data_IF_745657241530
#
_entry.id   IF_745657241530
#
_cell.length_a   1.000
_cell.length_b   1.000
_cell.length_c   1.000
_cell.angle_alpha   90.00
_cell.angle_beta   90.00
_cell.angle_gamma   90.00
#
_symmetry.space_group_name_H-M   'P 1'
#
loop_
_entity.id
_entity.type
_entity.pdbx_description
1 polymer ?
#
# COMPACT_ATOMS: atom_id res chain seq x y z
N UNK A 1 -16.26 28.91 26.88
CA UNK A 1 -15.23 27.40 26.62
C UNK A 1 -16.26 27.45 25.10
N UNK A 2 -15.55 26.82 24.01
CA UNK A 2 -15.66 26.57 22.47
C UNK A 2 -15.71 25.05 22.85
N UNK A 3 -16.78 24.85 22.41
CA UNK A 3 -17.31 23.25 22.50
C UNK A 3 -16.78 22.38 20.66
N UNK A 4 -16.02 23.31 20.31
CA UNK A 4 -15.12 22.80 18.95
C UNK A 4 -13.75 22.32 19.02
N UNK A 5 -13.43 21.96 20.23
CA UNK A 5 -12.14 21.14 19.80
C UNK A 5 -12.54 20.02 19.03
N UNK A 6 -11.77 19.68 17.91
CA UNK A 6 -11.67 18.82 16.91
C UNK A 6 -10.96 17.34 17.76
N UNK A 7 -11.73 16.80 18.37
CA UNK A 7 -11.01 15.86 19.49
C UNK A 7 -11.79 14.61 19.12
N UNK A 8 -12.84 14.63 17.98
CA UNK A 8 -13.35 13.48 17.79
C UNK A 8 -12.85 13.35 16.60
N UNK A 9 -11.37 12.58 16.59
CA UNK A 9 -11.04 11.84 15.18
C UNK A 9 -11.94 11.18 14.14
N UNK A 10 -12.38 11.90 13.39
CA UNK A 10 -12.95 11.71 12.18
C UNK A 10 -12.46 11.25 11.42
N UNK A 11 -12.46 9.84 10.86
CA UNK A 11 -12.16 9.34 9.50
C UNK A 11 -12.87 9.94 8.22
N UNK A 12 -12.27 10.26 7.10
CA UNK A 12 -12.83 10.32 6.08
C UNK A 12 -13.55 9.25 5.39
N UNK A 13 -14.63 9.57 5.14
CA UNK A 13 -15.72 8.28 4.48
C UNK A 13 -14.86 8.56 2.76
N UNK A 14 -14.85 7.28 2.51
CA UNK A 14 -14.31 6.79 1.18
C UNK A 14 -15.76 6.18 0.31
N UNK A 15 -15.94 6.86 -0.91
CA UNK A 15 -16.73 6.44 -1.93
C UNK A 15 -16.24 6.28 -3.27
N UNK A 16 -16.39 4.79 -3.49
CA UNK A 16 -16.03 4.44 -4.63
C UNK A 16 -16.76 4.23 -5.93
N UNK A 17 -17.11 4.50 -6.81
CA UNK A 17 -17.90 4.94 -8.26
C UNK A 17 -17.06 4.10 -9.02
N UNK A 18 -18.07 3.40 -9.89
CA UNK A 18 -17.95 2.17 -11.05
C UNK A 18 -19.06 2.78 -11.61
N UNK A 19 -18.72 2.61 -13.07
CA UNK A 19 -19.57 2.52 -14.09
C UNK A 19 -20.53 1.09 -14.10
N UNK A 20 -21.47 0.72 -14.59
CA UNK A 20 -22.11 -0.80 -14.11
C UNK A 20 -21.05 -1.58 -15.56
N UNK A 21 -21.10 -0.51 -16.70
CA UNK A 21 -20.77 -1.69 -17.51
C UNK A 21 -19.07 -1.89 -17.72
N UNK A 22 -18.69 -1.13 -17.25
CA UNK A 22 -17.18 -1.11 -16.67
C UNK A 22 -16.94 -2.29 -15.83
N UNK A 23 -17.88 -2.33 -14.87
CA UNK A 23 -17.88 -3.46 -13.64
C UNK A 23 -18.26 -4.90 -14.39
N UNK A 24 -19.10 -4.72 -14.90
CA UNK A 24 -19.18 -6.19 -15.63
C UNK A 24 -18.17 -7.39 -16.10
N UNK A 25 -17.39 -5.91 -16.74
CA UNK A 25 -15.66 -6.49 -17.44
C UNK A 25 -15.02 -7.49 -16.71
N UNK A 26 -15.41 -7.67 -15.21
CA UNK A 26 -14.50 -8.06 -14.56
C UNK A 26 -14.91 -9.37 -13.58
N UNK A 27 -14.13 -9.96 -12.94
CA UNK A 27 -14.65 -10.82 -12.03
C UNK A 27 -13.88 -10.64 -10.55
N UNK A 28 -14.75 -9.87 -9.98
CA UNK A 28 -14.40 -8.87 -8.84
C UNK A 28 -15.42 -9.34 -7.48
N UNK A 29 -14.57 -9.37 -6.09
CA UNK A 29 -14.91 -8.79 -5.04
C UNK A 29 -14.79 -7.78 -4.36
N UNK A 30 -15.52 -7.45 -3.39
CA UNK A 30 -15.37 -6.23 -2.49
C UNK A 30 -15.70 -6.96 -1.56
N UNK A 31 -15.05 -6.22 -0.67
CA UNK A 31 -14.70 -6.71 1.13
C UNK A 31 -14.79 -5.65 1.84
N UNK A 32 -15.34 -4.95 3.04
CA UNK A 32 -14.73 -4.43 3.81
C UNK A 32 -13.89 -4.78 5.12
N UNK A 33 -12.94 -4.12 5.24
CA UNK A 33 -11.61 -4.39 5.97
C UNK A 33 -11.93 -5.32 7.08
N UNK A 34 -13.46 -3.97 8.36
CA UNK A 34 -13.79 -4.50 8.89
C UNK A 34 -14.80 -5.67 9.09
N UNK A 35 -15.52 -6.14 7.88
CA UNK A 35 -16.47 -7.52 7.61
C UNK A 35 -15.29 -7.98 7.14
N UNK A 36 -14.29 -8.51 7.46
CA UNK A 36 -13.49 -9.87 6.73
C UNK A 36 -14.07 -10.72 6.58
N UNK A 37 -14.48 -11.63 5.79
CA UNK A 37 -15.19 -12.83 5.37
C UNK A 37 -13.88 -13.92 6.13
N UNK A 38 -14.15 -14.73 6.41
CA UNK A 38 -13.05 -16.34 6.09
C UNK A 38 -13.82 -17.05 4.98
N UNK A 39 -13.02 -17.00 4.03
CA UNK A 39 -13.01 -17.10 2.86
C UNK A 39 -11.91 -17.47 2.12
N UNK A 40 -11.74 -18.08 1.15
CA UNK A 40 -10.57 -18.41 0.34
C UNK A 40 -10.93 -17.80 -1.27
N UNK A 41 -10.23 -16.69 -0.96
CA UNK A 41 -10.33 -16.21 -3.03
C UNK A 41 -9.47 -16.68 -3.79
N UNK A 42 -10.20 -16.92 -5.03
CA UNK A 42 -9.94 -18.13 -5.36
C UNK A 42 -9.38 -17.97 -7.37
N UNK A 43 -9.94 -16.81 -7.48
CA UNK A 43 -9.88 -15.76 -8.96
C UNK A 43 -10.35 -14.56 -8.68
N UNK A 44 -10.05 -13.43 -9.75
CA UNK A 44 -10.57 -12.25 -9.71
C UNK A 44 -9.82 -11.18 -9.23
N UNK A 45 -10.35 -10.28 -9.29
CA UNK A 45 -9.95 -9.35 -8.49
C UNK A 45 -10.46 -8.57 -6.97
N UNK A 46 -9.59 -8.79 -5.85
CA UNK A 46 -9.95 -8.31 -4.84
C UNK A 46 -9.78 -7.02 -4.51
N UNK A 47 -10.90 -6.41 -4.53
CA UNK A 47 -10.45 -4.96 -3.60
C UNK A 47 -11.67 -5.02 -2.27
N UNK A 48 -10.23 -4.31 -1.31
CA UNK A 48 -10.74 -4.50 -0.14
C UNK A 48 -10.78 -2.83 0.58
N UNK A 49 -11.69 -1.68 0.99
CA UNK A 49 -12.01 -0.64 1.42
C UNK A 49 -11.80 -0.63 3.02
N UNK A 50 -11.25 0.38 3.58
CA UNK A 50 -11.64 0.55 4.76
C UNK A 50 -11.77 2.32 5.24
N UNK A 51 -12.57 2.50 6.41
CA UNK A 51 -12.24 4.14 6.53
C UNK A 51 -11.21 4.22 7.88
N UNK A 52 -10.37 3.27 8.18
CA UNK A 52 -9.35 3.26 9.31
C UNK A 52 -7.64 2.37 8.26
N UNK A 53 -6.78 2.72 8.43
CA UNK A 53 -5.53 2.09 8.54
C UNK A 53 -5.75 0.79 8.75
N UNK A 54 -5.26 0.26 7.50
CA UNK A 54 -5.45 -1.51 7.95
C UNK A 54 -4.68 -2.53 7.46
N UNK A 55 -4.07 -3.62 7.66
CA UNK A 55 -3.37 -4.57 6.57
C UNK A 55 -4.07 -5.95 6.43
N UNK A 56 -3.48 -6.55 5.16
CA UNK A 56 -3.66 -7.59 4.40
C UNK A 56 -2.66 -8.47 4.45
N UNK A 57 -2.86 -9.31 5.14
CA UNK A 57 -2.06 -10.87 5.25
C UNK A 57 -2.47 -12.27 4.51
N UNK A 58 -1.31 -12.47 3.97
CA UNK A 58 -1.39 -13.97 2.93
C UNK A 58 -0.83 -15.27 3.44
N UNK A 59 -1.22 -16.10 4.05
CA UNK A 59 0.22 -17.31 4.42
C UNK A 59 0.77 -17.79 3.31
N UNK A 60 2.17 -18.29 2.91
CA UNK A 60 2.75 -19.31 2.22
C UNK A 60 2.10 -20.36 1.77
N UNK A 61 1.68 -21.07 0.73
CA UNK A 61 0.97 -21.86 0.65
C UNK A 61 2.23 -22.33 -0.45
N UNK A 62 1.79 -23.92 -0.54
CA UNK A 62 2.35 -25.23 -1.32
C UNK A 62 1.62 -24.95 -3.05
N UNK A 63 1.19 -24.01 -3.16
CA UNK A 63 0.50 -23.66 -4.62
C UNK A 63 0.75 -22.37 -5.30
N UNK A 64 0.66 -22.91 -6.69
CA UNK A 64 1.29 -21.52 -7.49
C UNK A 64 0.51 -20.34 -7.93
N UNK A 65 1.37 -19.48 -7.22
CA UNK A 65 0.39 -17.84 -7.22
C UNK A 65 1.12 -16.50 -7.50
N UNK A 66 1.01 -15.79 -8.05
CA UNK A 66 1.38 -14.80 -7.98
C UNK A 66 0.20 -13.51 -7.82
N UNK A 67 0.43 -12.26 -7.55
CA UNK A 67 -0.35 -11.05 -6.84
C UNK A 67 0.25 -9.76 -7.20
N UNK A 68 -0.70 -9.05 -8.09
CA UNK A 68 0.04 -7.59 -8.31
C UNK A 68 -1.27 -6.95 -7.56
N UNK A 69 -0.94 -5.71 -6.74
CA UNK A 69 -1.41 -4.45 -5.91
C UNK A 69 -1.55 -2.93 -6.22
N UNK A 70 -3.15 -2.74 -6.34
CA UNK A 70 -3.39 -1.50 -6.35
C UNK A 70 -3.60 -0.67 -5.29
N UNK A 71 -3.65 0.36 -4.97
CA UNK A 71 -4.18 1.46 -4.44
C UNK A 71 -5.45 2.01 -4.64
N UNK A 72 -5.98 1.47 -5.53
CA UNK A 72 -6.77 1.96 -6.53
C UNK A 72 -8.21 1.08 -6.49
N UNK A 73 -9.34 1.27 -7.23
CA UNK A 73 -10.37 0.09 -7.18
C UNK A 73 -10.06 -0.58 -8.45
N UNK A 74 -11.02 -1.81 -8.29
CA UNK A 74 -10.83 -3.00 -9.11
C UNK A 74 -10.46 -2.64 -10.60
N UNK A 75 -11.93 -1.80 -11.14
CA UNK A 75 -11.50 -1.16 -12.62
C UNK A 75 -10.12 -0.35 -12.82
N UNK A 76 -9.22 -0.50 -11.68
CA UNK A 76 -7.91 -0.21 -12.08
C UNK A 76 -7.03 -0.94 -11.52
N UNK A 77 -7.13 -2.49 -11.20
CA UNK A 77 -6.18 -3.44 -10.29
C UNK A 77 -5.68 -4.35 -11.81
N UNK A 78 -5.79 -3.92 -13.55
CA UNK A 78 -5.22 -4.33 -14.67
C UNK A 78 -4.01 -3.69 -14.67
N UNK A 79 -3.33 -4.82 -15.78
CA UNK A 79 -2.41 -3.50 -16.46
C UNK A 79 -2.45 -2.78 -17.39
N UNK A 80 -1.66 -1.58 -17.59
CA UNK A 80 -2.37 -0.69 -18.64
C UNK A 80 -3.85 -0.38 -18.35
N UNK A 81 -4.44 -0.02 -17.09
CA UNK A 81 -5.63 0.40 -16.52
C UNK A 81 -5.28 1.97 -17.20
N UNK A 82 -6.72 2.36 -16.90
CA UNK A 82 -7.35 3.84 -18.09
C UNK A 82 -6.35 4.76 -17.36
N UNK A 83 -6.30 4.81 -15.76
CA UNK A 83 -5.77 5.78 -14.72
C UNK A 83 -3.93 5.54 -14.42
N UNK A 84 -3.94 4.77 -15.12
CA UNK A 84 -2.27 5.03 -15.36
C UNK A 84 -1.41 4.64 -13.23
N UNK A 85 -2.61 4.25 -12.69
CA UNK A 85 -2.51 3.43 -11.54
C UNK A 85 -1.18 2.70 -11.25
N UNK A 86 -0.04 3.01 -10.56
CA UNK A 86 1.42 2.71 -10.59
C UNK A 86 0.72 0.89 -9.51
N UNK A 87 1.77 -0.05 -9.86
CA UNK A 87 2.10 -1.25 -9.10
C UNK A 87 2.30 -1.08 -7.69
N UNK A 88 1.62 -0.96 -6.47
CA UNK A 88 1.89 -0.96 -5.22
C UNK A 88 2.64 -1.91 -4.91
N UNK A 89 2.34 -2.86 -5.05
CA UNK A 89 3.22 -4.31 -4.78
C UNK A 89 2.95 -5.72 -6.00
N UNK A 90 4.40 -5.61 -6.28
CA UNK A 90 4.15 -6.96 -7.20
C UNK A 90 4.76 -8.36 -6.64
N UNK A 91 3.84 -9.57 -6.77
CA UNK A 91 4.55 -10.61 -6.53
C UNK A 91 4.38 -11.87 -7.78
N UNK A 92 5.48 -11.57 -8.46
CA UNK A 92 5.29 -12.90 -9.48
C UNK A 92 4.89 -14.36 -8.97
N UNK A 93 4.69 -15.19 -10.36
CA UNK A 93 3.97 -16.28 -10.11
C UNK A 93 5.22 -17.53 -9.66
N UNK A 94 5.18 -17.92 -8.91
CA UNK A 94 6.05 -18.93 -8.22
C UNK A 94 5.54 -20.17 -8.14
N UNK A 95 6.41 -21.23 -8.20
CA UNK A 95 5.61 -22.96 -7.78
C UNK A 95 5.18 -22.67 -6.30
N UNK A 96 5.42 -22.03 -5.41
CA UNK A 96 5.04 -22.23 -4.44
C UNK A 96 4.83 -20.51 -3.49
N UNK A 97 3.93 -20.47 -2.83
CA UNK A 97 3.50 -18.62 -3.01
C UNK A 97 3.87 -18.50 -1.32
N UNK A 98 4.49 -17.53 -1.79
CA UNK A 98 5.94 -16.95 -0.19
C UNK A 98 5.11 -16.54 0.89
N UNK A 99 3.44 -16.41 0.26
CA UNK A 99 2.67 -15.12 1.25
C UNK A 99 3.17 -13.87 1.26
N UNK A 100 2.45 -12.70 2.12
CA UNK A 100 2.76 -11.54 2.01
C UNK A 100 1.86 -10.74 3.39
N UNK A 101 2.55 -9.60 3.73
CA UNK A 101 1.95 -8.65 4.36
C UNK A 101 1.89 -7.33 3.96
N UNK A 102 0.69 -6.64 3.26
CA UNK A 102 0.52 -5.36 3.12
C UNK A 102 -0.02 -4.26 4.15
N UNK A 103 0.43 -3.71 4.46
CA UNK A 103 0.23 -2.03 5.21
C UNK A 103 -0.27 -1.51 4.67
N UNK A 104 -2.09 -1.01 5.04
CA UNK A 104 -2.65 0.30 4.03
C UNK A 104 -2.98 1.22 4.90
N UNK A 105 -2.01 1.95 4.94
CA UNK A 105 -2.73 3.51 5.01
C UNK A 105 -3.45 4.31 4.33
N UNK A 106 -4.50 3.94 3.54
CA UNK A 106 -4.73 4.28 2.73
C UNK A 106 -6.49 3.88 2.49
N UNK A 107 -6.89 4.16 1.56
CA UNK A 107 -8.86 3.74 1.79
C UNK A 107 -9.26 2.64 1.00
N UNK A 108 -8.55 2.02 0.23
CA UNK A 108 -8.75 1.00 -0.60
C UNK A 108 -7.62 0.66 -1.44
N UNK A 109 -7.52 -0.80 -1.86
CA UNK A 109 -6.26 -1.72 -2.37
C UNK A 109 -7.39 -2.53 -3.06
N UNK A 110 -6.90 -2.95 -4.49
CA UNK A 110 -6.94 -4.02 -5.10
C UNK A 110 -6.20 -4.80 -5.60
N UNK A 111 -6.53 -6.07 -5.39
CA UNK A 111 -5.44 -7.08 -5.79
C UNK A 111 -5.91 -8.06 -6.77
N UNK A 112 -5.20 -8.63 -7.89
CA UNK A 112 -5.30 -9.12 -9.29
C UNK A 112 -4.63 -10.19 -8.78
N UNK A 113 -4.89 -11.62 -8.18
CA UNK A 113 -4.12 -12.76 -8.63
C UNK A 113 -4.18 -13.66 -9.99
N UNK A 114 -2.90 -13.73 -10.21
CA UNK A 114 -2.48 -14.20 -11.25
C UNK A 114 -2.57 -15.58 -11.71
N UNK A 115 -3.06 -16.67 -10.68
CA UNK A 115 -3.23 -17.84 -10.73
C UNK A 115 -5.00 -18.07 -10.38
N UNK A 116 -5.55 -19.11 -10.30
CA UNK A 116 -6.49 -19.51 -9.86
C UNK A 116 -7.10 -20.11 -8.97
N UNK A 117 -5.18 -20.39 -8.01
CA UNK A 117 -5.53 -20.87 -6.68
C UNK A 117 -6.14 -20.08 -5.37
N UNK A 118 -6.55 -20.61 -4.58
CA UNK A 118 -7.39 -20.04 -3.31
C UNK A 118 -6.56 -19.02 -2.81
N UNK A 119 -6.18 -18.38 -2.41
CA UNK A 119 -5.54 -17.80 -1.25
C UNK A 119 -6.81 -17.63 -0.17
N UNK A 120 -6.25 -18.07 1.48
CA UNK A 120 -6.47 -17.59 2.57
C UNK A 120 -6.25 -16.29 2.87
N UNK A 121 -7.21 -14.99 3.25
CA UNK A 121 -6.13 -13.62 3.28
C UNK A 121 -6.90 -13.57 4.84
N UNK A 122 -6.36 -12.18 5.54
CA UNK A 122 -6.80 -11.89 6.29
C UNK A 122 -6.31 -10.09 6.04
N UNK A 123 -7.98 -9.69 6.65
CA UNK A 123 -7.58 -8.14 6.75
C UNK A 123 -7.79 -8.03 8.49
N UNK A 124 -7.28 -7.09 9.10
CA UNK A 124 -6.85 -6.38 10.28
C UNK A 124 -6.64 -5.18 10.56
N UNK A 125 -7.24 -4.16 11.47
CA UNK A 125 -7.66 -3.05 11.57
C UNK A 125 -6.36 -2.74 12.49
N UNK A 126 -5.50 -3.64 12.89
CA UNK A 126 -4.14 -3.26 13.83
C UNK A 126 -3.14 -2.86 13.08
N UNK A 127 -3.39 -1.48 12.67
CA UNK A 127 -2.28 -0.71 11.63
C UNK A 127 -1.10 -0.78 12.62
N UNK A 128 0.09 -1.69 12.47
CA UNK A 128 1.46 -0.98 13.16
C UNK A 128 2.63 0.24 12.38
N UNK A 129 3.05 0.77 13.01
CA UNK A 129 4.09 1.52 12.41
C UNK A 129 5.59 0.79 12.68
N UNK A 130 5.38 -0.27 12.53
CA UNK A 130 6.46 -1.27 12.86
C UNK A 130 7.22 -2.67 11.79
N UNK A 131 7.65 -2.24 10.70
CA UNK A 131 7.63 -3.28 9.23
C UNK A 131 8.80 -4.37 9.23
N UNK A 132 8.37 -5.73 9.70
CA UNK A 132 9.93 -6.68 9.12
C UNK A 132 10.00 -6.84 7.97
N UNK A 133 11.12 -6.17 7.10
CA UNK A 133 11.62 -6.65 5.85
C UNK A 133 12.10 -7.93 5.54
N UNK A 134 11.99 -8.42 6.38
CA UNK A 134 11.95 -10.16 6.32
C UNK A 134 11.19 -10.55 5.22
N UNK A 135 9.72 -10.34 5.19
CA UNK A 135 8.96 -10.86 5.07
C UNK A 135 8.40 -9.64 3.38
N UNK A 136 7.53 -10.74 2.52
CA UNK A 136 7.68 -9.37 1.20
C UNK A 136 6.10 -8.36 1.85
N UNK A 137 6.25 -7.22 1.70
CA UNK A 137 5.43 -6.08 1.86
C UNK A 137 5.14 -4.70 1.45
N UNK A 138 4.19 -4.16 1.78
CA UNK A 138 4.27 -2.53 1.37
C UNK A 138 3.66 -1.99 2.58
N UNK A 139 3.84 -0.77 2.56
CA UNK A 139 3.49 0.19 3.28
C UNK A 139 3.58 1.71 2.48
N UNK A 140 1.90 2.15 2.69
CA UNK A 140 1.88 3.42 2.24
C UNK A 140 1.65 4.74 2.84
N UNK A 141 2.26 5.97 2.92
CA UNK A 141 1.74 6.43 3.68
C UNK A 141 0.29 7.02 3.75
N UNK A 142 -0.21 8.31 4.73
CA UNK A 142 -1.68 8.49 4.46
C UNK A 142 -2.11 9.05 3.34
N UNK A 143 -3.28 8.26 2.69
CA UNK A 143 -4.29 9.01 1.51
C UNK A 143 -3.63 8.64 0.48
N UNK A 144 -2.47 7.91 0.00
CA UNK A 144 -1.79 8.46 -1.00
C UNK A 144 -2.75 6.37 -1.73
N UNK A 145 -3.18 7.47 -3.19
CA UNK A 145 -3.94 6.39 -4.01
C UNK A 145 -3.06 6.07 -5.25
N UNK A 146 -2.33 6.88 -5.92
CA UNK A 146 -1.18 6.81 -7.01
C UNK A 146 -1.26 6.73 -8.15
N UNK A 147 -2.51 6.77 -8.61
CA UNK A 147 -2.84 7.47 -10.10
C UNK A 147 -2.88 8.37 -10.46
N UNK A 148 -2.30 8.65 -12.04
CA UNK A 148 -2.21 9.70 -12.55
C UNK A 148 -3.92 10.34 -13.45
N UNK A 149 -3.53 11.37 -13.74
CA UNK A 149 -4.62 12.18 -14.25
C UNK A 149 -6.00 12.54 -13.65
N UNK A 150 -5.62 13.28 -12.78
CA UNK A 150 -6.85 14.31 -12.45
C UNK A 150 -6.78 15.24 -13.07
N UNK A 151 -7.20 15.22 -14.28
CA UNK A 151 -7.98 16.49 -14.77
C UNK A 151 -6.77 17.21 -16.15
N UNK A 152 -5.03 17.00 -15.17
CA UNK A 152 -4.58 17.88 -15.94
C UNK A 152 -3.09 17.34 -15.98
N UNK A 153 -3.18 15.74 -15.88
CA UNK A 153 -1.98 15.04 -16.18
C UNK A 153 -1.07 15.04 -14.73
N UNK A 154 -1.02 14.99 -13.36
CA UNK A 154 -0.47 14.59 -12.51
C UNK A 154 -0.64 14.11 -11.96
N UNK A 155 -0.25 12.94 -10.97
CA UNK A 155 -0.18 12.14 -9.57
C UNK A 155 -1.44 12.86 -8.45
N UNK A 156 -2.58 11.89 -8.53
CA UNK A 156 -3.32 12.09 -7.39
C UNK A 156 -3.09 11.41 -6.71
N UNK A 157 -3.56 12.41 -5.62
CA UNK A 157 -3.69 11.13 -4.08
C UNK A 157 -4.73 12.31 -3.11
N UNK A 158 -5.82 11.45 -3.05
CA UNK A 158 -7.32 11.87 -2.51
C UNK A 158 -6.73 11.95 -0.89
N UNK A 159 -6.15 13.11 -0.45
CA UNK A 159 -5.63 13.09 0.34
C UNK A 159 -6.79 14.48 1.43
N UNK A 160 -7.63 13.68 2.52
CA UNK A 160 -8.28 14.25 3.16
C UNK A 160 -7.53 15.14 4.23
N UNK A 161 -7.80 16.21 4.35
CA UNK A 161 -6.90 17.47 5.59
C UNK A 161 -7.23 16.59 7.24
N UNK A 162 -7.62 15.57 7.17
CA UNK A 162 -8.21 14.91 8.43
C UNK A 162 -6.96 13.40 8.30
N UNK A 163 -6.22 13.15 7.20
CA UNK A 163 -5.23 12.57 7.19
C UNK A 163 -4.24 12.86 7.74
N UNK A 164 -2.94 12.60 8.68
CA UNK A 164 -2.09 13.28 8.89
C UNK A 164 -0.71 13.16 7.85
N UNK A 165 0.25 14.74 7.69
CA UNK A 165 1.00 14.80 6.57
C UNK A 165 1.87 14.11 6.56
N UNK A 166 2.35 13.62 7.69
CA UNK A 166 3.34 12.85 8.30
C UNK A 166 3.13 11.50 8.52
N UNK A 167 4.22 10.74 8.98
CA UNK A 167 4.57 9.13 8.93
C UNK A 167 5.66 8.92 9.34
N UNK A 168 5.72 7.68 10.49
CA UNK A 168 6.74 7.59 11.09
C UNK A 168 6.54 6.11 11.02
N UNK A 169 7.67 5.30 10.59
CA UNK A 169 7.78 4.01 10.17
C UNK A 169 9.20 3.45 11.36
N UNK A 170 9.10 1.98 11.64
CA UNK A 170 10.22 1.59 12.49
C UNK A 170 10.52 0.39 11.30
N UNK A 171 11.43 0.45 10.66
CA UNK A 171 11.87 -0.94 10.13
C UNK A 171 13.09 -1.49 10.30
N UNK A 172 12.59 -2.82 10.42
CA UNK A 172 13.19 -4.02 11.57
C UNK A 172 13.70 -5.22 10.27
N UNK A 173 14.53 -5.88 10.51
CA UNK A 173 14.89 -7.13 10.04
C UNK A 173 15.64 -7.98 10.42
N UNK A 174 14.97 -9.52 10.82
CA UNK A 174 16.08 -10.04 11.42
C UNK A 174 17.17 -10.55 10.42
N UNK A 175 16.94 -10.16 9.56
CA UNK A 175 18.52 -10.70 8.84
C UNK A 175 19.25 -9.04 8.35
N UNK A 176 20.58 -9.23 8.54
CA UNK A 176 21.39 -7.79 7.60
C UNK A 176 21.13 -7.32 6.03
N UNK A 177 20.07 -6.52 6.13
CA UNK A 177 19.68 -6.33 4.65
C UNK A 177 19.67 -4.92 4.76
N UNK A 178 21.28 -4.65 3.92
CA UNK A 178 21.58 -3.78 4.04
C UNK A 178 21.14 -2.34 2.61
N UNK A 179 20.31 -2.96 1.82
CA UNK A 179 20.00 -2.22 0.44
C UNK A 179 18.90 -2.04 0.36
N UNK A 180 18.13 -0.42 0.86
CA UNK A 180 17.03 -0.20 0.72
C UNK A 180 17.13 0.15 -0.89
N UNK A 181 16.47 0.08 -1.67
CA UNK A 181 16.55 0.86 -2.89
C UNK A 181 14.70 1.67 -2.87
N UNK A 182 15.05 2.65 -3.47
CA UNK A 182 13.41 3.62 -3.09
C UNK A 182 13.92 4.03 -5.16
N UNK A 183 12.42 3.19 -5.73
CA UNK A 183 12.73 3.27 -6.76
C UNK A 183 11.39 3.98 -7.51
N UNK A 184 11.14 5.72 -6.80
CA UNK A 184 10.38 6.10 -7.06
C UNK A 184 10.87 7.52 -6.81
N UNK A 185 10.77 8.37 -8.07
CA UNK A 185 11.26 10.13 -7.57
C UNK A 185 10.31 10.89 -6.57
N UNK A 186 10.70 10.81 -5.18
CA UNK A 186 9.54 10.94 -4.45
C UNK A 186 9.79 12.25 -4.52
N UNK A 187 8.98 13.48 -3.97
CA UNK A 187 8.62 14.36 -3.95
C UNK A 187 9.40 15.34 -2.46
N UNK A 188 11.01 15.36 -2.82
CA UNK A 188 11.51 15.70 -1.60
C UNK A 188 11.69 17.18 -1.55
N UNK A 189 11.06 18.07 -0.81
CA UNK A 189 11.13 19.59 -1.26
C UNK A 189 11.82 19.51 0.13
N UNK A 190 11.97 21.15 0.79
CA UNK A 190 12.39 21.72 2.27
C UNK A 190 10.76 21.30 3.32
N UNK A 191 9.83 21.16 2.66
CA UNK A 191 9.07 21.03 3.30
C UNK A 191 8.02 19.48 3.20
N UNK A 192 9.13 18.60 1.87
CA UNK A 192 8.44 17.24 2.39
C UNK A 192 9.95 16.24 2.60
N UNK A 193 10.11 16.20 3.74
CA UNK A 193 11.73 15.51 4.12
C UNK A 193 11.25 14.25 4.83
N UNK A 194 12.45 13.10 4.07
CA UNK A 194 12.45 11.99 4.16
C UNK A 194 13.72 11.62 5.32
N UNK A 195 13.11 11.29 6.51
CA UNK A 195 14.69 11.25 7.77
C UNK A 195 14.51 9.78 8.09
N UNK A 196 15.79 9.03 8.14
CA UNK A 196 15.93 7.68 8.61
C UNK A 196 16.90 8.06 9.59
N UNK A 197 16.61 6.98 10.49
CA UNK A 197 17.54 6.83 12.14
C UNK A 197 17.64 5.40 11.91
N UNK A 198 19.08 5.35 12.03
CA UNK A 198 19.69 3.67 12.01
C UNK A 198 20.22 3.76 13.48
N UNK A 199 18.95 3.61 14.06
CA UNK A 199 19.45 3.09 15.67
C UNK A 199 20.47 1.88 15.69
N UNK A 200 20.43 1.10 15.11
CA UNK A 200 21.91 0.16 15.11
C UNK A 200 23.39 0.74 15.12
N UNK A 201 23.47 1.89 14.22
CA UNK A 201 25.16 2.64 14.01
C UNK A 201 24.75 3.74 14.86
N UNK A 202 23.61 4.55 15.30
CA UNK A 202 23.08 5.67 16.11
C UNK A 202 23.95 6.70 14.85
N UNK A 203 23.10 6.45 13.52
CA UNK A 203 23.46 7.54 12.36
C UNK A 203 21.65 7.95 11.98
N UNK A 204 21.97 8.99 11.87
CA UNK A 204 20.57 10.07 11.50
C UNK A 204 20.59 10.91 9.95
N UNK A 205 20.02 10.34 8.92
CA UNK A 205 20.32 10.91 7.56
C UNK A 205 19.01 11.53 7.21
N UNK A 206 19.22 12.29 6.42
CA UNK A 206 17.85 13.35 6.10
C UNK A 206 17.96 13.92 4.57
N UNK A 207 17.39 13.79 3.38
CA UNK A 207 17.11 13.61 2.20
C UNK A 207 16.19 14.99 2.01
N UNK A 208 16.49 15.71 1.25
CA UNK A 208 15.84 16.94 0.40
C UNK A 208 16.47 17.02 -0.79
N UNK A 209 15.34 17.71 -1.53
CA UNK A 209 15.75 17.75 -2.70
C UNK A 209 15.32 17.04 -4.39
N UNK A 210 15.25 17.70 -5.14
CA UNK A 210 15.08 16.86 -6.58
C UNK A 210 16.02 16.45 -7.04
N UNK A 211 17.07 15.81 -6.54
CA UNK A 211 18.25 15.35 -7.21
C UNK A 211 17.98 13.68 -7.55
N UNK A 212 17.63 13.51 -8.63
CA UNK A 212 17.69 12.17 -8.71
C UNK A 212 19.29 11.40 -8.58
N UNK A 213 19.17 10.86 -7.34
CA UNK A 213 20.30 10.52 -6.93
C UNK A 213 19.84 8.79 -6.91
N UNK A 214 20.41 8.17 -7.63
CA UNK A 214 20.00 6.83 -7.25
C UNK A 214 20.57 6.30 -6.09
N UNK A 215 19.85 6.04 -5.30
CA UNK A 215 20.15 5.75 -3.73
C UNK A 215 20.72 4.37 -3.54
N UNK A 216 22.33 4.49 -3.33
CA UNK A 216 23.02 3.24 -3.07
C UNK A 216 23.50 3.66 -1.28
N UNK A 217 22.11 2.83 -0.36
CA UNK A 217 22.87 3.25 0.91
C UNK A 217 24.21 2.18 1.36
N UNK A 218 25.11 3.05 1.76
CA UNK A 218 26.07 2.32 1.74
C UNK A 218 26.55 1.11 3.05
N UNK A 219 27.41 0.08 2.58
CA UNK A 219 27.19 -0.81 4.29
C UNK A 219 27.85 -0.34 5.18
N UNK A 220 27.55 -0.87 6.51
CA UNK A 220 28.18 -0.24 7.76
C UNK A 220 28.78 -2.17 7.92
N UNK A 221 30.31 -2.35 7.96
CA UNK A 221 30.83 -3.38 8.41
C UNK A 221 30.44 -4.50 9.60
#
# INVERSE_FOLDING_TARGET
MNENSLTDTTWPIVLYVVDKMEASKYTYHIYDAVMWPSKIINNGILTVMSAYPFSLTAKPSGSSNGVTARLAGFDNAEDGNTDDCPVAFDMPTSDSFDGFMLNINGPIISMLFKDAYGLQMHADLQFTSSFDLSEPGFVTSGGYNGCRKPISGGVQSFRSALIQTSDMYKLRSSTNLYNVNIDVVPNLDLNHKLSIDDYSNQEFFTIYGVNEVPMMIYRCN
#
